data_IF_173205916664
#
_entry.id   IF_173205916664
#
_cell.length_a   1.000
_cell.length_b   1.000
_cell.length_c   1.000
_cell.angle_alpha   90.00
_cell.angle_beta   90.00
_cell.angle_gamma   90.00
#
_symmetry.space_group_name_H-M   'P 1'
#
loop_
_entity.id
_entity.type
_entity.pdbx_description
1 polymer ?
#
# COMPACT_ATOMS: atom_id res chain seq x y z
N UNK A 1 -24.64 -7.87 -5.86
CA UNK A 1 -24.18 -6.50 -5.00
C UNK A 1 -25.43 -6.04 -4.35
N UNK A 2 -26.60 -5.96 -5.55
CA UNK A 2 -27.54 -5.59 -5.67
C UNK A 2 -28.73 -5.92 -4.12
N UNK A 3 -28.63 -7.17 -3.86
CA UNK A 3 -28.95 -7.50 -2.69
C UNK A 3 -28.49 -6.95 -1.23
N UNK A 4 -27.26 -7.51 -1.50
CA UNK A 4 -26.11 -6.37 -0.43
C UNK A 4 -27.00 -5.15 -0.02
N UNK A 5 -27.33 -4.33 -0.80
CA UNK A 5 -27.50 -2.91 -1.39
C UNK A 5 -29.28 -2.99 -0.43
N UNK A 6 -29.70 -4.20 -1.19
CA UNK A 6 -31.09 -3.41 -0.86
C UNK A 6 -31.13 -4.30 0.57
N UNK A 7 -30.56 -4.95 1.16
CA UNK A 7 -30.71 -5.53 2.68
C UNK A 7 -30.15 -4.56 3.58
N UNK A 8 -29.01 -3.46 2.99
CA UNK A 8 -28.65 -2.43 3.61
C UNK A 8 -29.30 -1.12 3.82
N UNK A 9 -30.49 -1.13 2.70
CA UNK A 9 -31.48 -0.18 2.92
C UNK A 9 -32.15 -0.40 3.68
N UNK A 10 -32.87 -1.97 3.88
CA UNK A 10 -33.67 -2.19 4.58
C UNK A 10 -33.51 -1.97 5.53
N UNK A 11 -32.50 -2.13 5.87
CA UNK A 11 -31.75 -2.35 7.68
C UNK A 11 -31.87 -0.98 8.21
N UNK A 12 -31.61 -0.13 7.44
CA UNK A 12 -30.94 1.44 7.56
C UNK A 12 -32.19 2.37 7.33
N UNK A 13 -33.22 1.88 6.22
CA UNK A 13 -34.13 2.86 6.17
C UNK A 13 -35.30 2.82 6.32
N UNK A 14 -35.81 1.13 6.46
CA UNK A 14 -36.92 0.77 7.29
C UNK A 14 -36.92 0.09 8.43
N UNK A 15 -36.03 -0.02 9.24
CA UNK A 15 -35.79 -0.46 10.84
C UNK A 15 -35.99 -1.94 11.31
N UNK A 16 -35.46 -2.48 9.39
CA UNK A 16 -35.47 -3.98 9.45
C UNK A 16 -34.32 -5.01 10.28
N UNK A 17 -34.55 -5.77 10.96
CA UNK A 17 -33.86 -6.28 11.31
C UNK A 17 -32.86 -7.05 10.46
N UNK A 18 -30.78 -6.26 10.86
CA UNK A 18 -29.75 -6.90 10.17
C UNK A 18 -29.68 -8.05 9.70
N UNK A 19 -29.10 -8.67 8.62
CA UNK A 19 -29.15 -10.13 8.11
C UNK A 19 -27.46 -9.99 8.57
N UNK A 20 -27.16 -11.52 8.86
CA UNK A 20 -25.61 -11.74 9.40
C UNK A 20 -24.38 -11.52 8.28
N UNK A 21 -25.36 -11.29 7.02
CA UNK A 21 -24.41 -10.02 5.99
C UNK A 21 -24.48 -8.98 6.13
N UNK A 22 -25.04 -8.46 6.94
CA UNK A 22 -24.81 -7.07 7.32
C UNK A 22 -24.06 -6.93 9.02
N UNK A 23 -23.97 -7.78 10.12
CA UNK A 23 -23.94 -7.69 11.11
C UNK A 23 -22.38 -7.46 11.25
N UNK A 24 -21.92 -7.47 10.75
CA UNK A 24 -20.10 -7.36 10.60
C UNK A 24 -19.51 -7.01 9.34
N UNK A 25 -18.46 -6.05 9.50
CA UNK A 25 -17.76 -5.87 8.65
C UNK A 25 -17.00 -7.21 7.54
N UNK A 26 -17.49 -7.05 6.64
CA UNK A 26 -17.09 -8.37 5.84
C UNK A 26 -15.96 -8.42 5.05
N UNK A 27 -14.81 -9.33 4.93
CA UNK A 27 -13.82 -9.03 4.08
C UNK A 27 -14.00 -10.17 2.82
N UNK A 28 -13.74 -9.94 1.34
CA UNK A 28 -13.76 -10.64 0.51
C UNK A 28 -12.83 -11.35 0.40
N UNK A 29 -12.18 -12.48 0.15
CA UNK A 29 -11.39 -13.23 -0.77
C UNK A 29 -10.99 -12.99 -1.80
N UNK A 30 -10.33 -12.07 -2.84
CA UNK A 30 -10.44 -12.20 -4.22
C UNK A 30 -8.77 -12.93 -4.24
N UNK A 31 -8.83 -14.21 -5.08
CA UNK A 31 -7.47 -14.54 -5.40
C UNK A 31 -7.24 -13.69 -6.57
N UNK A 32 -6.32 -12.53 -6.57
CA UNK A 32 -6.34 -11.65 -7.99
C UNK A 32 -5.25 -12.79 -8.43
N UNK A 33 -4.56 -13.96 -8.82
CA UNK A 33 -4.25 -14.43 -10.07
C UNK A 33 -5.03 -15.67 -10.98
N UNK A 34 -6.48 -15.30 -10.49
CA UNK A 34 -7.53 -16.43 -10.99
C UNK A 34 -8.30 -15.32 -12.23
N UNK A 35 -8.07 -14.45 -12.36
CA UNK A 35 -8.95 -13.39 -13.17
C UNK A 35 -9.95 -13.39 -13.16
N UNK A 36 -10.43 -13.63 -11.46
CA UNK A 36 -12.26 -14.00 -11.23
C UNK A 36 -12.79 -15.02 -11.29
N UNK A 37 -12.01 -16.04 -12.47
CA UNK A 37 -12.77 -17.27 -13.30
C UNK A 37 -13.06 -18.11 -12.15
N UNK A 38 -12.49 -18.29 -10.66
CA UNK A 38 -12.00 -19.45 -9.49
C UNK A 38 -11.97 -19.23 -8.43
N UNK A 39 -12.30 -17.55 -8.18
CA UNK A 39 -12.47 -16.84 -6.97
C UNK A 39 -13.84 -17.68 -6.18
N UNK A 40 -13.40 -18.64 -5.10
CA UNK A 40 -14.41 -18.65 -4.17
C UNK A 40 -14.54 -17.79 -3.30
N UNK A 41 -15.43 -17.36 -3.39
CA UNK A 41 -15.57 -15.53 -2.77
C UNK A 41 -16.23 -16.06 -1.06
N UNK A 42 -15.25 -16.09 -0.47
CA UNK A 42 -15.81 -16.61 0.80
C UNK A 42 -15.89 -14.67 2.07
N UNK A 43 -17.25 -15.01 2.26
CA UNK A 43 -17.08 -13.93 2.86
C UNK A 43 -17.09 -13.93 4.43
N UNK A 44 -16.00 -13.80 5.72
CA UNK A 44 -15.86 -13.92 6.48
C UNK A 44 -16.15 -12.60 7.29
N UNK A 45 -16.27 -12.60 8.29
CA UNK A 45 -15.97 -11.63 9.38
C UNK A 45 -14.54 -11.26 9.90
N UNK A 46 -14.15 -10.10 9.82
CA UNK A 46 -12.10 -9.69 10.13
C UNK A 46 -12.13 -10.70 11.42
N UNK A 47 -10.69 -11.68 11.29
CA UNK A 47 -10.36 -11.47 12.80
C UNK A 47 -9.54 -11.21 13.71
N UNK A 48 -9.94 -10.31 14.71
CA UNK A 48 -9.97 -9.48 15.49
C UNK A 48 -9.29 -9.78 16.72
N UNK A 49 -8.51 -11.70 16.50
CA UNK A 49 -7.38 -11.84 17.25
C UNK A 49 -6.26 -12.32 16.96
N UNK A 50 -5.87 -12.04 15.52
CA UNK A 50 -5.09 -11.66 15.18
C UNK A 50 -3.98 -10.80 15.63
N UNK A 51 -2.89 -11.28 15.91
CA UNK A 51 -1.65 -10.52 16.43
C UNK A 51 -0.91 -9.95 15.60
N UNK A 52 -0.62 -8.35 15.48
CA UNK A 52 0.31 -7.63 13.64
C UNK A 52 1.44 -8.29 13.46
N UNK A 53 1.16 -8.86 12.03
CA UNK A 53 2.36 -9.00 11.84
C UNK A 53 3.43 -7.64 11.36
N UNK A 54 4.35 -7.81 11.40
CA UNK A 54 5.28 -6.03 11.29
C UNK A 54 6.81 -7.45 10.26
N UNK A 55 6.97 -5.80 10.18
CA UNK A 55 8.63 -6.14 9.03
C UNK A 55 9.62 -5.05 9.05
N UNK A 56 10.53 -5.18 9.61
CA UNK A 56 11.71 -3.80 9.10
C UNK A 56 12.32 -4.06 7.54
N UNK A 57 12.77 -2.50 7.53
CA UNK A 57 12.81 -2.39 5.45
C UNK A 57 14.55 -2.28 5.94
N UNK A 58 14.98 -2.77 5.24
CA UNK A 58 17.00 -3.11 4.93
C UNK A 58 17.58 -3.19 3.58
N UNK A 59 17.88 -2.09 3.50
CA UNK A 59 19.06 -1.81 2.49
C UNK A 59 20.45 -1.55 2.76
N UNK A 60 21.22 -1.47 1.58
CA UNK A 60 22.67 -0.69 1.49
C UNK A 60 22.40 0.28 0.57
N UNK A 61 21.12 1.02 -0.11
CA UNK A 61 21.29 2.13 -0.44
C UNK A 61 20.99 1.92 -1.84
N UNK A 62 20.61 0.60 -2.24
CA UNK A 62 20.67 0.26 -3.87
C UNK A 62 19.44 -0.07 -4.11
N UNK A 63 18.26 0.23 -3.15
CA UNK A 63 16.86 -0.44 -3.50
C UNK A 63 16.01 0.27 -4.83
N UNK A 64 16.64 1.46 -5.03
CA UNK A 64 15.92 2.44 -6.20
C UNK A 64 16.94 1.30 -7.78
N UNK A 65 17.79 0.69 -7.64
CA UNK A 65 18.60 0.24 -8.80
C UNK A 65 18.58 -1.25 -8.91
N UNK A 66 18.63 -1.92 -7.95
CA UNK A 66 18.29 -3.25 -7.70
C UNK A 66 16.83 -3.70 -6.92
N UNK A 67 16.20 -4.08 -8.08
CA UNK A 67 14.66 -4.89 -7.32
C UNK A 67 14.92 -5.80 -6.39
N UNK A 68 15.79 -6.62 -6.34
CA UNK A 68 16.34 -7.31 -5.47
C UNK A 68 16.87 -7.33 -4.07
N UNK A 69 17.39 -5.73 -3.87
CA UNK A 69 18.69 -5.04 -3.02
C UNK A 69 17.84 -4.80 -1.59
N UNK A 70 16.67 -4.62 -1.55
CA UNK A 70 16.00 -3.85 -0.56
C UNK A 70 15.15 -5.03 -0.09
N UNK A 71 14.90 -5.25 0.99
CA UNK A 71 14.49 -6.45 1.89
C UNK A 71 13.54 -6.06 3.19
N UNK A 72 12.30 -6.72 3.14
CA UNK A 72 11.19 -7.13 3.91
C UNK A 72 11.90 -7.82 5.08
N UNK A 73 12.37 -7.83 6.01
CA UNK A 73 12.62 -8.76 7.37
C UNK A 73 11.48 -8.80 8.44
N UNK A 74 10.63 -9.87 8.40
CA UNK A 74 9.79 -10.23 9.31
C UNK A 74 10.09 -10.49 10.87
N UNK A 75 9.82 -10.00 11.87
CA UNK A 75 9.88 -9.67 13.41
C UNK A 75 10.75 -9.19 13.46
N UNK A 76 11.87 -8.55 12.26
CA UNK A 76 13.09 -7.88 12.60
C UNK A 76 12.98 -6.08 12.73
N UNK A 77 13.99 -5.67 13.41
CA UNK A 77 14.12 -4.20 12.74
C UNK A 77 14.78 -4.28 11.66
N UNK A 78 14.42 -3.01 11.03
CA UNK A 78 15.21 -2.42 9.53
C UNK A 78 16.46 -2.07 9.91
N UNK A 79 17.55 -1.68 8.62
CA UNK A 79 18.36 -0.89 8.86
C UNK A 79 18.90 -0.45 7.63
N UNK A 80 20.03 0.40 7.83
CA UNK A 80 20.20 1.46 6.45
C UNK A 80 19.44 2.40 5.93
N UNK A 81 20.15 3.31 4.68
CA UNK A 81 19.30 4.49 4.15
C UNK A 81 19.11 3.88 2.84
N UNK A 82 18.17 4.65 1.98
CA UNK A 82 17.93 4.55 0.47
C UNK A 82 17.56 6.45 0.36
N UNK A 83 17.75 6.68 -1.08
CA UNK A 83 17.53 7.78 -1.22
C UNK A 83 16.45 7.56 -2.85
N UNK A 84 15.42 8.59 -2.49
CA UNK A 84 14.55 8.26 -3.80
C UNK A 84 14.30 9.82 -4.08
N UNK A 85 14.67 10.22 -5.61
CA UNK A 85 14.61 11.29 -6.59
C UNK A 85 12.79 11.22 -7.12
N UNK A 86 12.22 12.24 -6.95
CA UNK A 86 10.86 12.39 -7.74
C UNK A 86 11.15 13.21 -8.40
N UNK A 87 10.88 13.25 -9.86
CA UNK A 87 10.83 14.02 -10.83
C UNK A 87 9.35 14.75 -11.26
N UNK A 88 8.99 15.59 -11.00
CA UNK A 88 7.30 15.77 -11.08
C UNK A 88 7.17 15.78 -13.07
N UNK A 89 8.32 15.87 -13.61
CA UNK A 89 7.80 15.77 -15.24
C UNK A 89 8.07 14.48 -15.41
N UNK A 90 8.07 13.58 -14.80
CA UNK A 90 8.22 12.23 -15.43
C UNK A 90 7.52 11.44 -14.21
N UNK A 91 6.35 11.54 -13.89
CA UNK A 91 5.58 10.78 -12.36
C UNK A 91 5.83 9.87 -12.31
N UNK A 92 5.54 9.14 -11.69
CA UNK A 92 5.36 7.31 -12.25
C UNK A 92 4.12 7.03 -11.87
N UNK A 93 3.65 6.38 -12.94
CA UNK A 93 2.38 6.32 -13.05
C UNK A 93 1.51 5.62 -11.75
N UNK A 94 0.47 6.17 -11.82
CA UNK A 94 -0.62 4.97 -10.83
C UNK A 94 -1.45 4.01 -11.44
N UNK A 95 -0.91 2.74 -11.23
CA UNK A 95 -2.21 1.63 -11.84
C UNK A 95 -3.16 1.03 -10.79
N UNK A 96 -4.11 0.50 -11.22
CA UNK A 96 -5.18 -0.39 -10.18
C UNK A 96 -5.18 0.31 -9.03
N UNK A 97 -5.38 -0.63 -7.70
CA UNK A 97 -5.78 -0.04 -6.63
C UNK A 97 -6.80 0.62 -6.62
N UNK A 98 -7.33 1.36 -5.72
CA UNK A 98 -8.91 2.07 -5.63
C UNK A 98 -8.87 3.50 -6.11
N UNK A 99 -7.76 3.75 -6.29
CA UNK A 99 -8.38 5.51 -7.23
C UNK A 99 -7.77 5.38 -8.79
N UNK A 100 -7.99 4.32 -9.32
CA UNK A 100 -7.59 4.40 -10.57
C UNK A 100 -9.02 3.86 -11.70
N UNK A 101 -9.44 4.31 -12.71
CA UNK A 101 -10.40 3.92 -13.70
C UNK A 101 -10.22 2.82 -13.97
N UNK A 102 -9.44 1.55 -14.15
CA UNK A 102 -9.33 -0.11 -13.49
C UNK A 102 -8.85 -0.22 -12.59
N UNK A 103 -9.61 -0.21 -11.38
CA UNK A 103 -9.76 -0.41 -10.12
C UNK A 103 -9.99 -2.24 -9.74
N UNK A 104 -8.48 -2.11 -8.97
CA UNK A 104 -8.07 -3.85 -8.20
C UNK A 104 -6.66 -4.06 -9.20
N UNK A 105 -6.57 -5.49 -8.33
CA UNK A 105 -5.18 -6.19 -8.71
C UNK A 105 -4.23 -5.62 -10.20
N UNK A 106 -3.17 -5.55 -10.39
CA UNK A 106 -2.92 -5.07 -11.58
C UNK A 106 -1.53 -5.32 -11.73
N UNK A 107 -0.71 -5.71 -12.83
CA UNK A 107 0.72 -6.10 -12.60
C UNK A 107 1.44 -4.68 -12.68
N UNK A 108 2.88 -4.81 -11.92
CA UNK A 108 3.01 -3.43 -11.72
C UNK A 108 4.93 -3.74 -12.16
N UNK A 109 5.34 -5.03 -12.29
CA UNK A 109 6.84 -5.08 -12.81
C UNK A 109 7.36 -3.94 -13.67
N UNK A 110 6.77 -3.81 -14.50
CA UNK A 110 7.87 -2.29 -15.39
C UNK A 110 7.76 -1.22 -14.49
N UNK A 111 6.59 -0.43 -13.23
CA UNK A 111 7.24 -0.05 -12.38
C UNK A 111 8.01 0.09 -11.60
N UNK A 112 8.29 -0.89 -10.83
CA UNK A 112 8.89 -1.32 -9.85
C UNK A 112 10.46 -1.13 -10.69
N UNK A 113 10.73 -1.75 -11.76
CA UNK A 113 12.30 -1.20 -12.61
C UNK A 113 13.19 0.42 -12.38
N UNK A 114 11.64 0.94 -12.03
CA UNK A 114 12.03 2.17 -12.38
C UNK A 114 12.39 2.88 -11.25
N UNK A 115 14.18 3.45 -11.52
CA UNK A 115 15.09 4.55 -10.07
C UNK A 115 14.27 5.62 -9.74
N UNK A 116 12.80 5.37 -10.24
CA UNK A 116 12.31 7.01 -9.17
C UNK A 116 11.68 5.35 -8.66
N UNK A 117 11.63 4.22 -8.34
CA UNK A 117 10.99 3.56 -7.03
C UNK A 117 11.81 2.86 -6.50
N UNK A 118 11.65 2.28 -5.06
CA UNK A 118 12.11 2.02 -4.08
C UNK A 118 11.14 0.49 -4.13
N UNK A 119 12.54 -0.66 -3.78
CA UNK A 119 11.55 -1.99 -3.83
C UNK A 119 12.13 -2.60 -2.95
N UNK A 120 11.40 -2.56 -1.47
CA UNK A 120 11.74 -4.04 -0.60
C UNK A 120 11.00 -5.68 -1.08
N UNK A 121 11.71 -6.57 -0.52
CA UNK A 121 10.93 -8.04 -0.74
C UNK A 121 11.46 -8.91 0.20
N UNK A 122 10.47 -9.41 0.32
CA UNK A 122 10.67 -10.89 1.68
C UNK A 122 11.58 -11.57 0.90
N UNK A 123 12.01 -13.22 1.58
CA UNK A 123 12.74 -13.73 1.23
C UNK A 123 11.18 -14.60 0.89
N UNK A 124 11.79 -15.52 -0.21
CA UNK A 124 10.54 -16.54 -0.47
C UNK A 124 9.94 -17.49 0.74
N UNK A 125 8.67 -17.29 0.40
CA UNK A 125 8.11 -17.56 1.35
C UNK A 125 8.06 -19.50 1.52
N UNK A 126 8.19 -20.27 2.69
CA UNK A 126 8.31 -21.52 2.62
C UNK A 126 7.07 -22.32 3.16
N UNK A 127 5.97 -21.80 3.69
CA UNK A 127 4.68 -21.96 4.07
C UNK A 127 3.47 -21.19 3.55
N UNK A 128 2.47 -21.38 3.24
CA UNK A 128 1.52 -20.18 3.04
C UNK A 128 1.06 -19.54 4.08
N UNK A 129 1.12 -18.51 3.59
CA UNK A 129 0.93 -17.05 4.68
C UNK A 129 -0.05 -16.17 4.10
N UNK A 130 -1.25 -16.40 5.06
CA UNK A 130 -2.69 -15.37 5.10
C UNK A 130 -2.24 -14.45 5.53
N UNK A 131 -2.51 -13.17 4.50
CA UNK A 131 -2.62 -11.66 4.68
C UNK A 131 -4.23 -11.00 4.92
N UNK A 132 -4.28 -10.86 6.41
CA UNK A 132 -5.43 -10.10 6.78
C UNK A 132 -5.49 -9.34 7.13
N UNK A 133 -5.83 -7.49 7.01
CA UNK A 133 -5.77 -6.71 7.67
C UNK A 133 -5.34 -5.57 6.92
N UNK A 134 -5.19 -4.27 7.66
CA UNK A 134 -4.62 -3.07 7.38
C UNK A 134 -2.96 -2.84 7.11
N UNK A 135 -2.72 -2.76 5.92
CA UNK A 135 -1.33 -2.42 5.86
C UNK A 135 -1.10 -1.03 6.26
N UNK A 136 0.16 -1.00 7.46
CA UNK A 136 0.57 0.56 7.71
C UNK A 136 1.53 0.79 7.66
N UNK A 137 2.39 1.72 6.43
CA UNK A 137 3.67 1.65 6.66
C UNK A 137 3.79 3.04 7.52
N UNK A 138 4.85 2.98 8.17
CA UNK A 138 5.37 3.84 8.89
C UNK A 138 7.03 3.93 8.76
N UNK A 139 7.29 5.62 8.21
CA UNK A 139 8.79 5.56 7.62
C UNK A 139 9.31 6.72 8.04
N UNK A 140 10.11 6.92 8.57
CA UNK A 140 11.57 7.91 8.93
C UNK A 140 11.47 8.63 7.61
N UNK A 141 11.92 10.29 7.56
CA UNK A 141 11.92 10.62 6.10
C UNK A 141 12.53 11.74 6.13
N UNK A 142 13.20 12.34 5.64
CA UNK A 142 13.86 13.82 4.85
C UNK A 142 13.76 14.02 4.09
N UNK A 143 13.12 14.91 3.42
CA UNK A 143 13.13 15.67 2.50
C UNK A 143 13.62 16.65 1.87
N UNK A 144 14.38 17.17 0.71
CA UNK A 144 14.85 18.57 0.31
C UNK A 144 14.15 20.06 0.18
N UNK A 145 12.61 19.25 0.52
CA UNK A 145 11.65 20.27 -0.23
C UNK A 145 10.27 20.23 0.56
N UNK A 146 10.05 21.61 0.97
CA UNK A 146 8.78 21.38 2.02
C UNK A 146 7.70 20.65 1.74
N UNK A 147 7.45 20.03 0.43
CA UNK A 147 6.31 19.05 0.45
C UNK A 147 6.96 18.39 -0.12
N UNK A 148 5.97 16.93 0.14
CA UNK A 148 5.69 15.75 -0.71
C UNK A 148 4.80 14.92 -0.89
N UNK A 149 4.78 14.11 -1.52
CA UNK A 149 3.98 13.01 -1.57
C UNK A 149 4.90 11.69 -1.08
N UNK A 150 4.19 10.73 -0.59
CA UNK A 150 4.94 9.04 -0.72
C UNK A 150 3.72 8.50 -1.02
N UNK A 151 3.73 7.41 -2.08
CA UNK A 151 3.13 6.23 -2.45
C UNK A 151 3.76 4.95 -2.16
N UNK A 152 2.78 3.91 -1.29
CA UNK A 152 3.21 2.93 -1.27
C UNK A 152 2.19 1.73 -1.81
N UNK A 153 3.04 1.10 -2.51
CA UNK A 153 2.22 -0.15 -3.19
C UNK A 153 2.52 -1.49 -2.27
N UNK A 154 1.59 -2.55 -1.72
CA UNK A 154 2.07 -3.40 -1.30
C UNK A 154 1.63 -4.36 -2.91
N UNK A 155 2.99 -5.71 -2.88
CA UNK A 155 2.40 -6.83 -4.48
C UNK A 155 2.70 -8.08 -3.78
N UNK A 156 2.57 -8.89 -4.68
CA UNK A 156 2.65 -10.32 -4.25
C UNK A 156 3.64 -10.21 -5.58
N UNK A 157 5.43 -10.81 -5.60
CA UNK A 157 6.10 -11.36 -6.65
C UNK A 157 6.27 -12.66 -6.57
N UNK A 158 5.45 -13.81 -7.63
CA UNK A 158 5.63 -14.98 -8.19
C UNK A 158 7.28 -15.27 -8.19
N UNK A 159 7.02 -16.80 -8.26
CA UNK A 159 8.00 -17.66 -8.39
C UNK A 159 8.74 -17.56 -10.09
N UNK A 160 7.91 -16.50 -10.62
CA UNK A 160 8.64 -16.70 -12.37
C UNK A 160 8.98 -14.64 -12.26
N UNK A 161 8.78 -13.91 -11.41
CA UNK A 161 8.90 -12.87 -11.03
C UNK A 161 7.87 -11.91 -11.65
N UNK A 162 6.93 -12.03 -12.02
CA UNK A 162 5.72 -11.50 -11.80
C UNK A 162 5.26 -10.35 -10.79
N UNK A 163 4.88 -9.25 -11.01
CA UNK A 163 4.45 -8.49 -10.29
C UNK A 163 2.85 -7.82 -9.73
N UNK A 164 2.46 -8.60 -8.98
CA UNK A 164 1.01 -8.63 -8.76
C UNK A 164 0.81 -7.30 -7.76
N UNK A 165 0.33 -6.16 -7.81
CA UNK A 165 -0.29 -4.75 -7.05
C UNK A 165 -1.44 -5.64 -6.41
N UNK A 166 -1.65 -5.71 -4.66
CA UNK A 166 -2.16 -6.29 -3.83
C UNK A 166 -3.44 -4.96 -2.95
N UNK A 167 -2.69 -4.14 -2.95
CA UNK A 167 -2.97 -2.50 -1.95
C UNK A 167 -2.24 -1.68 -2.31
N UNK A 168 -2.66 -0.45 -2.18
CA UNK A 168 -1.90 0.77 -2.48
C UNK A 168 -2.11 1.96 -1.46
N UNK A 169 -1.76 3.10 -1.00
CA UNK A 169 -1.74 3.95 -0.14
C UNK A 169 -1.18 5.24 -0.59
N UNK A 170 -1.03 6.62 0.12
CA UNK A 170 -0.34 7.76 -0.39
C UNK A 170 -0.40 8.15 1.24
N UNK A 171 0.51 8.91 1.41
CA UNK A 171 0.75 10.13 2.49
C UNK A 171 1.57 11.28 1.96
N UNK A 172 0.42 12.46 2.27
CA UNK A 172 0.93 13.41 1.27
C UNK A 172 1.32 14.29 3.18
N UNK A 173 2.73 15.10 2.88
CA UNK A 173 3.76 15.59 4.09
C UNK A 173 3.67 16.98 3.53
N UNK A 174 3.32 18.21 4.58
CA UNK A 174 4.14 19.42 4.48
C UNK A 174 5.38 19.39 5.43
N UNK A 175 6.35 19.71 5.34
CA UNK A 175 7.34 19.84 7.08
C UNK A 175 8.12 21.23 6.24
N UNK A 176 9.42 21.27 7.46
CA UNK A 176 10.47 21.98 6.89
C UNK A 176 11.22 21.51 6.24
N UNK A 177 11.71 21.98 4.80
CA UNK A 177 12.98 21.08 3.98
C UNK A 177 14.39 20.69 5.24
N UNK A 178 14.52 19.37 4.97
CA UNK A 178 15.71 18.87 5.81
C UNK A 178 14.81 18.69 6.95
N UNK A 179 14.41 18.24 7.78
CA UNK A 179 13.80 18.14 8.76
C UNK A 179 13.47 16.59 8.80
N UNK A 180 13.74 15.48 9.77
CA UNK A 180 13.48 14.25 10.02
C UNK A 180 12.27 14.25 10.55
N UNK A 181 11.02 13.55 10.02
CA UNK A 181 9.78 13.14 10.43
C UNK A 181 9.36 11.64 10.25
N UNK A 182 8.73 11.22 11.09
CA UNK A 182 8.14 9.84 10.65
C UNK A 182 6.39 10.01 10.14
N UNK A 183 6.73 9.65 8.75
CA UNK A 183 5.39 9.77 7.91
C UNK A 183 4.58 8.01 8.04
N UNK A 184 3.40 7.60 7.94
CA UNK A 184 2.66 7.09 8.67
C UNK A 184 1.60 6.96 6.97
N UNK A 185 1.98 5.78 6.19
CA UNK A 185 1.40 5.41 4.54
C UNK A 185 0.54 4.90 5.12
N UNK A 186 -1.23 4.53 5.26
CA UNK A 186 -2.40 4.03 5.19
C UNK A 186 -2.52 3.52 3.96
N UNK A 187 -2.17 1.43 3.81
CA UNK A 187 -3.08 1.04 2.67
C UNK A 187 -4.29 0.98 2.66
N UNK A 188 -4.97 -0.14 1.34
CA UNK A 188 -6.25 0.01 1.67
C UNK A 188 -6.23 -1.66 2.41
N UNK A 189 -7.04 -1.97 3.11
CA UNK A 189 -7.63 -3.33 3.72
C UNK A 189 -7.23 -4.19 2.41
N UNK A 190 -6.42 -5.67 2.70
CA UNK A 190 -6.30 -6.43 1.86
C UNK A 190 -6.84 -7.75 2.70
N UNK A 191 -7.48 -8.90 2.04
CA UNK A 191 -7.23 -10.60 2.49
C UNK A 191 -6.93 -11.46 1.48
N UNK A 192 -5.57 -11.97 1.58
CA UNK A 192 -5.20 -12.67 0.32
C UNK A 192 -4.32 -13.79 1.16
N UNK A 193 -4.11 -15.16 0.60
CA UNK A 193 -3.10 -16.22 0.67
C UNK A 193 -2.06 -15.86 -0.25
N UNK A 194 -0.48 -16.16 0.23
CA UNK A 194 0.60 -16.15 -0.50
C UNK A 194 0.83 -17.75 -0.55
N UNK A 195 1.30 -18.04 -1.62
CA UNK A 195 1.85 -19.18 -1.88
C UNK A 195 2.89 -19.57 -1.19
N UNK A 196 3.33 -21.06 -0.99
CA UNK A 196 4.89 -21.31 -0.87
C UNK A 196 5.81 -20.56 -1.92
N UNK A 197 6.61 -20.21 -2.11
CA UNK A 197 7.88 -19.21 -3.01
C UNK A 197 7.31 -18.02 -3.83
N UNK A 198 6.05 -17.57 -3.43
CA UNK A 198 5.93 -16.21 -3.51
C UNK A 198 6.35 -15.28 -2.60
N UNK A 199 6.67 -13.83 -2.79
CA UNK A 199 6.96 -13.11 -2.01
C UNK A 199 6.22 -11.82 -1.62
N UNK A 200 6.40 -11.52 -0.64
CA UNK A 200 5.45 -9.75 -0.34
C UNK A 200 6.76 -8.69 -0.96
N UNK A 201 6.26 -7.93 -1.52
CA UNK A 201 7.03 -6.63 -1.89
C UNK A 201 5.93 -5.52 -1.58
N UNK A 202 7.03 -4.78 -1.29
CA UNK A 202 6.59 -2.95 -0.79
C UNK A 202 7.58 -2.52 -1.79
N UNK A 203 6.61 -1.44 -2.75
CA UNK A 203 7.28 -0.52 -3.38
C UNK A 203 7.00 0.79 -2.98
N UNK A 204 7.99 1.93 -2.95
CA UNK A 204 7.66 3.24 -2.41
C UNK A 204 8.38 4.13 -3.72
N UNK A 205 6.94 5.15 -4.10
CA UNK A 205 7.33 5.95 -5.22
C UNK A 205 6.43 7.72 -4.68
N UNK A 206 7.20 8.82 -4.96
CA UNK A 206 7.09 9.89 -5.01
C UNK A 206 5.67 10.14 -5.52
N UNK A 207 5.31 9.85 -6.35
CA UNK A 207 4.01 9.77 -7.25
C UNK A 207 3.22 9.16 -7.60
N UNK A 208 1.87 9.10 -8.00
CA UNK A 208 1.17 7.58 -8.75
C UNK A 208 0.13 8.65 -9.69
N UNK A 209 0.70 9.41 -10.73
CA UNK A 209 -0.24 10.29 -11.63
C UNK A 209 -0.84 8.69 -12.54
N UNK A 210 -1.80 9.19 -13.31
CA UNK A 210 -3.29 10.63 -12.98
C UNK A 210 -3.81 10.32 -12.04
N UNK A 211 -3.50 9.08 -10.68
CA UNK A 211 -4.43 8.75 -10.14
C UNK A 211 -4.46 9.67 -8.67
N UNK A 212 -3.48 10.49 -8.40
CA UNK A 212 -3.28 11.46 -7.32
C UNK A 212 -2.67 12.22 -8.15
N UNK A 213 -2.72 13.83 -7.79
CA UNK A 213 -2.52 15.05 -8.89
C UNK A 213 -0.79 15.25 -8.16
N UNK A 214 -0.14 15.75 -9.13
CA UNK A 214 1.58 15.25 -8.83
C UNK A 214 1.95 17.00 -7.05
N UNK A 215 2.96 16.42 -7.03
CA UNK A 215 3.11 17.12 -5.30
C UNK A 215 4.18 18.35 -6.24
N UNK A 216 3.92 19.67 -5.88
CA UNK A 216 4.79 20.61 -6.83
C UNK A 216 5.97 20.88 -5.94
N UNK A 217 6.03 20.35 -4.97
CA UNK A 217 7.47 20.43 -3.72
C UNK A 217 7.35 21.44 -3.22
N UNK A 218 7.08 22.69 -3.66
CA UNK A 218 6.85 24.14 -2.84
C UNK A 218 6.08 24.02 -1.71
N UNK A 219 5.24 23.80 -1.34
CA UNK A 219 4.11 23.74 0.10
C UNK A 219 2.94 24.29 -0.19
N UNK A 220 2.65 24.88 -1.73
CA UNK A 220 1.30 25.34 -2.26
C UNK A 220 0.46 23.70 -2.29
N UNK A 221 -0.95 24.26 -2.55
CA UNK A 221 -1.79 23.00 -2.82
C UNK A 221 -1.64 22.17 -4.52
N UNK A 222 -1.66 21.22 -4.56
CA UNK A 222 -2.05 20.25 -5.87
C UNK A 222 -2.80 20.21 -7.04
N UNK A 223 -2.44 20.39 -8.29
CA UNK A 223 -3.43 20.26 -9.10
C UNK A 223 -3.52 19.89 -10.14
N UNK A 224 -3.79 18.87 -10.35
CA UNK A 224 -3.83 18.24 -12.03
C UNK A 224 -2.57 18.38 -12.41
N UNK A 225 -1.90 18.09 -13.72
CA UNK A 225 0.08 17.86 -13.77
C UNK A 225 0.19 18.49 -13.76
N UNK A 226 1.48 18.45 -14.06
CA UNK A 226 2.64 19.19 -13.31
C UNK A 226 2.68 20.60 -13.75
N UNK A 227 3.17 21.30 -13.36
CA UNK A 227 3.24 22.94 -14.11
C UNK A 227 4.68 23.45 -13.45
N UNK A 228 4.84 24.91 -14.32
CA UNK A 228 6.01 25.18 -13.62
C UNK A 228 6.61 25.56 -12.70
N UNK A 229 6.18 25.52 -11.60
CA UNK A 229 6.64 25.41 -9.92
C UNK A 229 7.09 24.59 -9.57
N UNK A 230 6.89 23.34 -9.90
CA UNK A 230 7.04 22.09 -9.53
C UNK A 230 8.50 21.87 -9.64
N UNK A 231 8.80 20.99 -8.33
CA UNK A 231 10.07 20.81 -8.03
C UNK A 231 10.91 19.40 -7.78
N UNK A 232 11.98 19.01 -8.21
CA UNK A 232 12.28 17.93 -8.13
C UNK A 232 12.29 17.73 -6.65
N UNK A 233 12.10 16.57 -6.00
CA UNK A 233 11.59 16.01 -4.59
C UNK A 233 13.34 15.00 -4.20
N UNK A 234 14.09 15.17 -3.57
CA UNK A 234 14.84 13.95 -3.03
C UNK A 234 14.56 13.76 -1.48
N UNK A 235 13.84 12.63 -1.42
CA UNK A 235 13.13 11.85 -0.35
C UNK A 235 14.59 11.06 0.35
N UNK A 236 14.69 11.31 1.38
CA UNK A 236 15.90 10.44 2.26
C UNK A 236 15.38 9.46 3.12
N UNK A 237 15.21 8.49 2.84
CA UNK A 237 14.55 6.93 3.75
C UNK A 237 15.46 6.30 5.11
N UNK A 238 15.17 6.65 5.95
CA UNK A 238 16.03 6.00 7.25
C UNK A 238 15.28 4.65 7.63
N UNK A 239 15.69 3.48 7.64
CA UNK A 239 14.85 2.37 7.45
C UNK A 239 15.19 1.76 8.75
N UNK A 240 16.11 2.04 9.84
CA UNK A 240 16.56 1.73 10.97
C UNK A 240 15.19 1.67 12.21
N UNK A 241 14.16 3.03 11.76
CA UNK A 241 12.97 3.58 12.73
C UNK A 241 11.92 3.19 11.95
N UNK A 242 11.97 2.92 10.46
CA UNK A 242 10.87 2.48 9.56
C UNK A 242 10.40 0.76 9.64
N UNK A 243 9.32 0.90 9.40
CA UNK A 243 8.61 -1.08 9.60
C UNK A 243 7.28 -0.85 8.70
N UNK A 244 6.63 -2.04 8.19
CA UNK A 244 5.87 -2.28 7.22
C UNK A 244 4.83 -3.11 8.82
N UNK A 245 3.50 -2.52 8.63
CA UNK A 245 2.37 -3.39 10.27
C UNK A 245 1.37 -3.81 9.11
N UNK A 246 0.91 -5.42 9.25
CA UNK A 246 -0.18 -5.43 9.21
C UNK A 246 -0.91 -5.42 10.36
N UNK A 247 -1.48 -4.54 10.31
CA UNK A 247 -2.69 -4.33 11.32
C UNK A 247 -4.09 -5.05 11.18
N UNK A 248 -4.97 -5.72 12.31
CA UNK A 248 -6.10 -6.54 12.12
C UNK A 248 -7.20 -5.35 11.99
N UNK A 249 -7.90 -5.67 11.28
CA UNK A 249 -9.60 -4.81 10.89
C UNK A 249 -10.31 -4.95 12.27
N UNK A 250 -10.73 -4.17 12.87
CA UNK A 250 -11.36 -4.37 14.05
C UNK A 250 -12.79 -4.58 13.81
N UNK A 251 -13.55 -5.21 13.89
CA UNK A 251 -14.88 -5.11 13.91
C UNK A 251 -15.46 -4.25 14.20
N UNK A 252 -16.03 -3.39 13.45
CA UNK A 252 -16.67 -2.24 13.70
C UNK A 252 -18.02 -2.84 14.22
N UNK A 253 -18.12 -3.27 15.68
CA UNK A 253 -19.69 -2.84 16.14
C UNK A 253 -20.09 -1.14 15.55
N UNK A 254 -20.65 -1.06 14.35
CA UNK A 254 -22.00 -0.16 13.85
C UNK A 254 -22.35 0.12 15.46
N UNK A 255 -22.14 1.51 16.63
CA UNK A 255 -23.02 1.46 17.27
C UNK A 255 -24.35 2.18 17.09
N UNK A 256 -25.32 1.40 17.68
CA UNK A 256 -26.46 2.42 17.61
C UNK A 256 -26.24 3.36 18.18
N UNK A 257 -26.45 4.43 17.64
CA UNK A 257 -26.98 6.16 18.41
C UNK A 257 -28.46 6.32 17.61
#
# INVERSE_FOLDING_TARGET
>A
LDRLQLAFFQHHLQDQAATEELSAAVLVEKDPRTNGKNSSRHWRAPNSDSSPLSWGLRSCGLATIDTEEGELLLDRFGSGDVALVHDPWRPVPGRGGHLGLDPGPCERGDLDRRSDVICFSSSPLRTPLELEGRPLLTIAVRADQPSFDLCAALSVVDPQGRVLQLSTGVARSQQLAGEKSLLQVQLQPLLVELCPGERLRLSLAGAAWPQIAVNPGDGLETFGPTGPHHRVITLELELADSQLQLLPLLGGKFGAH
#
